data_IF_342653430155
#
_entry.id   IF_342653430155
#
_cell.length_a   1.000
_cell.length_b   1.000
_cell.length_c   1.000
_cell.angle_alpha   90.00
_cell.angle_beta   90.00
_cell.angle_gamma   90.00
#
_symmetry.space_group_name_H-M   'P 1'
#
loop_
_entity.id
_entity.type
_entity.pdbx_description
1 polymer ?
#
# COMPACT_ATOMS: atom_id res chain seq x y z
N UNK A 1 -8.38 -3.46 19.16
CA UNK A 1 -6.98 -3.85 18.14
C UNK A 1 -7.51 -4.27 16.87
N UNK A 2 -8.39 -2.81 16.27
CA UNK A 2 -9.13 -3.10 15.15
C UNK A 2 -9.34 -2.55 13.61
N UNK A 3 -7.98 -1.81 14.11
CA UNK A 3 -7.75 -1.18 12.69
C UNK A 3 -6.84 -1.48 11.90
N UNK A 4 -6.42 -2.75 12.05
CA UNK A 4 -5.29 -3.06 11.22
C UNK A 4 -5.84 -4.33 10.04
N UNK A 5 -7.18 -4.83 10.44
CA UNK A 5 -7.77 -5.57 9.54
C UNK A 5 -8.16 -4.99 8.54
N UNK A 6 -8.68 -3.84 8.63
CA UNK A 6 -9.36 -2.74 7.11
C UNK A 6 -8.33 -2.55 6.25
N UNK A 7 -7.01 -2.23 6.38
CA UNK A 7 -6.44 -1.68 5.68
C UNK A 7 -5.28 -2.80 4.89
N UNK A 8 -5.00 -3.73 5.25
CA UNK A 8 -4.22 -4.81 4.35
C UNK A 8 -4.76 -5.41 3.10
N UNK A 9 -6.52 -5.68 3.58
CA UNK A 9 -7.55 -5.81 2.12
C UNK A 9 -7.26 -4.88 1.10
N UNK A 10 -7.10 -3.78 1.43
CA UNK A 10 -6.78 -2.47 0.22
C UNK A 10 -5.86 -2.39 -0.52
N UNK A 11 -4.73 -2.46 0.26
CA UNK A 11 -3.16 -2.96 -0.69
C UNK A 11 -3.43 -4.14 -2.06
N UNK A 12 -4.49 -4.96 -1.51
CA UNK A 12 -4.87 -6.02 -2.68
C UNK A 12 -5.45 -5.60 -3.51
N UNK A 13 -6.28 -4.33 -3.65
CA UNK A 13 -7.19 -4.12 -4.45
C UNK A 13 -7.02 -2.84 -5.61
N UNK A 14 -4.94 -2.74 -5.49
CA UNK A 14 -4.30 -1.70 -6.52
C UNK A 14 -4.73 -2.58 -7.57
N UNK A 15 -4.63 -2.03 -8.63
CA UNK A 15 -4.40 -2.16 -9.91
C UNK A 15 -3.68 -1.31 -10.80
N UNK A 16 -2.56 -1.67 -11.03
CA UNK A 16 -1.60 -0.77 -12.04
C UNK A 16 -1.90 -0.76 -13.20
N UNK A 17 -2.62 -0.88 -14.18
CA UNK A 17 -3.27 -0.87 -15.64
C UNK A 17 -4.54 0.16 -15.12
N UNK A 18 -4.99 0.32 -14.44
CA UNK A 18 -5.74 1.59 -13.99
C UNK A 18 -5.31 2.82 -13.88
N UNK A 19 -4.47 3.45 -13.69
CA UNK A 19 -3.84 4.50 -13.59
C UNK A 19 -4.64 5.65 -14.58
N UNK A 20 -4.40 6.69 -13.87
CA UNK A 20 -5.07 7.87 -14.05
C UNK A 20 -4.87 8.33 -15.61
N UNK A 21 -5.82 7.86 -16.47
CA UNK A 21 -6.08 8.25 -18.10
C UNK A 21 -6.25 9.56 -17.99
N UNK A 22 -6.08 10.70 -18.92
CA UNK A 22 -5.94 11.88 -18.69
C UNK A 22 -7.92 12.11 -18.68
N UNK A 23 -8.15 13.16 -17.99
CA UNK A 23 -9.22 13.57 -17.69
C UNK A 23 -10.80 13.64 -18.64
N UNK A 24 -10.04 13.93 -19.25
CA UNK A 24 -10.94 14.38 -20.86
C UNK A 24 -11.68 13.18 -21.33
N UNK A 25 -11.52 11.43 -21.14
CA UNK A 25 -12.63 10.25 -21.62
C UNK A 25 -13.21 9.63 -20.09
N UNK A 26 -14.73 10.56 -20.48
CA UNK A 26 -16.10 9.92 -19.76
C UNK A 26 -15.36 8.23 -19.17
N UNK A 27 -14.92 8.12 -18.73
CA UNK A 27 -14.53 6.90 -17.61
C UNK A 27 -15.90 6.19 -17.53
N UNK A 28 -16.19 4.89 -17.35
CA UNK A 28 -17.25 4.31 -17.61
C UNK A 28 -17.11 4.28 -15.54
N UNK A 29 -18.03 4.04 -15.12
CA UNK A 29 -18.46 3.36 -13.50
C UNK A 29 -17.70 2.75 -13.20
N UNK A 30 -17.20 1.92 -13.65
CA UNK A 30 -16.62 0.53 -13.70
C UNK A 30 -14.66 1.73 -13.23
N UNK A 31 -14.17 2.27 -14.06
CA UNK A 31 -13.41 2.99 -14.05
C UNK A 31 -12.87 4.14 -12.89
N UNK A 32 -14.15 4.46 -13.24
CA UNK A 32 -14.28 5.28 -11.34
C UNK A 32 -14.03 4.77 -10.38
N UNK A 33 -14.84 3.40 -10.00
CA UNK A 33 -14.49 2.65 -8.39
C UNK A 33 -12.87 1.96 -8.70
N UNK A 34 -12.51 1.91 -10.05
CA UNK A 34 -10.83 1.27 -9.89
C UNK A 34 -9.93 2.19 -9.49
N UNK A 35 -10.39 3.72 -10.08
CA UNK A 35 -9.44 4.72 -9.46
C UNK A 35 -9.76 5.06 -7.84
N UNK A 36 -10.78 4.73 -7.67
CA UNK A 36 -10.85 4.94 -6.31
C UNK A 36 -9.98 3.99 -5.12
N UNK A 37 -10.35 2.82 -5.27
CA UNK A 37 -9.66 1.59 -4.86
C UNK A 37 -8.17 1.68 -5.20
N UNK A 38 -7.59 2.37 -6.36
CA UNK A 38 -6.05 2.76 -6.33
C UNK A 38 -5.53 3.39 -5.40
N UNK A 39 -6.35 4.58 -5.25
CA UNK A 39 -6.34 5.79 -4.34
C UNK A 39 -6.41 5.24 -2.72
N UNK A 40 -7.08 4.29 -2.65
CA UNK A 40 -7.37 3.85 -0.75
C UNK A 40 -6.51 2.54 -0.26
N UNK A 41 -5.64 1.99 -2.04
CA UNK A 41 -4.70 1.18 -1.50
C UNK A 41 -3.38 2.37 -1.35
N UNK A 42 -3.26 3.07 -2.38
CA UNK A 42 -1.82 4.44 -1.72
C UNK A 42 -2.20 4.47 -0.06
N UNK A 43 -3.08 5.20 0.28
CA UNK A 43 -3.35 5.60 1.70
C UNK A 43 -3.34 4.50 2.57
N UNK A 44 -3.62 3.40 2.38
CA UNK A 44 -3.26 1.90 3.57
C UNK A 44 -2.18 1.85 3.25
N UNK A 45 -1.19 1.80 2.31
CA UNK A 45 0.52 1.43 2.40
C UNK A 45 0.86 2.88 3.26
N UNK A 46 1.09 4.25 3.15
CA UNK A 46 1.36 5.17 3.95
C UNK A 46 0.79 4.99 5.08
N UNK A 47 -0.37 4.44 5.37
CA UNK A 47 -0.65 4.47 6.70
C UNK A 47 -0.07 3.66 7.73
N UNK A 48 0.25 2.41 6.86
CA UNK A 48 1.41 1.59 7.37
C UNK A 48 2.26 1.70 7.47
N UNK A 49 3.17 2.39 7.04
CA UNK A 49 4.01 3.11 6.49
C UNK A 49 4.39 4.29 8.31
N UNK A 50 3.46 4.75 8.52
CA UNK A 50 3.27 5.74 9.76
C UNK A 50 3.17 4.64 10.96
N UNK A 51 1.97 4.23 10.98
CA UNK A 51 1.41 3.07 11.97
C UNK A 51 2.71 2.15 12.52
N UNK A 52 3.65 1.84 11.61
CA UNK A 52 5.01 1.38 12.09
C UNK A 52 6.21 1.99 12.89
N UNK A 53 6.18 3.46 12.08
CA UNK A 53 7.49 4.61 12.50
C UNK A 53 8.11 3.81 11.46
N UNK A 54 8.00 3.57 10.27
CA UNK A 54 9.11 3.02 8.93
C UNK A 54 9.12 4.11 7.81
N UNK A 55 7.86 4.97 7.86
CA UNK A 55 7.95 6.09 7.15
C UNK A 55 9.25 7.27 7.40
N UNK A 56 10.00 7.07 6.55
CA UNK A 56 11.44 7.31 5.79
C UNK A 56 11.48 9.61 5.68
N UNK A 57 10.55 9.87 6.11
CA UNK A 57 10.30 11.41 5.83
C UNK A 57 11.24 12.51 6.91
N UNK A 58 11.74 11.67 8.28
CA UNK A 58 12.29 12.81 9.29
C UNK A 58 10.91 13.20 10.45
N UNK A 59 9.96 12.46 10.44
CA UNK A 59 8.54 12.69 11.06
C UNK A 59 9.07 12.18 12.33
N UNK A 60 8.87 12.82 13.52
CA UNK A 60 9.07 12.47 14.84
C UNK A 60 7.78 11.07 15.24
N UNK A 61 7.57 10.20 14.09
CA UNK A 61 6.57 9.05 14.68
C UNK A 61 7.31 8.22 14.97
N UNK A 62 6.94 7.88 16.35
CA UNK A 62 7.87 6.62 17.29
C UNK A 62 7.57 5.34 16.85
N UNK A 63 8.95 4.42 16.50
CA UNK A 63 8.94 3.43 16.01
C UNK A 63 8.02 2.66 16.71
N UNK A 64 7.51 1.91 16.04
CA UNK A 64 5.61 0.58 16.74
C UNK A 64 6.77 -0.78 16.63
N UNK A 65 7.91 -1.56 17.07
CA UNK A 65 7.97 -2.81 17.42
C UNK A 65 7.07 -3.34 16.54
N UNK A 66 5.99 -3.61 17.45
CA UNK A 66 4.93 -4.50 17.45
C UNK A 66 4.38 -4.27 15.67
N UNK A 67 3.73 -3.08 15.20
CA UNK A 67 3.12 -2.84 13.84
C UNK A 67 4.11 -3.52 12.93
N UNK A 68 5.86 -3.22 12.99
CA UNK A 68 6.71 -3.73 12.00
C UNK A 68 6.84 -5.47 12.12
N UNK A 69 6.94 -5.71 13.29
CA UNK A 69 6.99 -7.29 13.40
C UNK A 69 5.86 -7.84 12.54
N UNK A 70 4.30 -7.10 12.99
CA UNK A 70 3.62 -8.20 12.10
C UNK A 70 3.17 -7.23 10.65
N UNK A 71 3.80 -6.44 10.21
CA UNK A 71 3.84 -5.68 9.05
C UNK A 71 4.81 -7.04 8.09
N UNK A 72 5.93 -7.55 8.59
CA UNK A 72 6.83 -8.41 8.13
C UNK A 72 7.04 -9.40 8.66
N UNK A 73 5.55 -10.26 8.67
CA UNK A 73 4.76 -11.65 9.27
C UNK A 73 3.82 -11.38 7.70
N UNK A 74 2.95 -10.45 7.81
CA UNK A 74 1.86 -10.58 7.11
C UNK A 74 2.26 -10.08 5.30
N UNK A 75 3.34 -9.40 5.60
CA UNK A 75 3.87 -9.09 4.10
C UNK A 75 5.50 -9.75 4.14
N UNK A 76 5.82 -9.84 3.04
CA UNK A 76 7.64 -10.80 3.01
C UNK A 76 8.28 -9.43 3.54
N UNK A 77 9.80 -9.83 3.89
CA UNK A 77 10.75 -8.95 4.49
C UNK A 77 11.02 -7.70 3.48
N UNK A 78 11.09 -8.39 2.30
CA UNK A 78 11.12 -7.69 0.80
C UNK A 78 10.22 -6.25 1.20
N UNK A 79 8.77 -6.93 0.93
CA UNK A 79 7.57 -5.55 1.18
C UNK A 79 7.62 -4.98 2.22
N UNK A 80 7.56 -5.61 3.30
CA UNK A 80 7.82 -4.79 4.54
C UNK A 80 9.44 -4.00 3.95
N UNK A 81 10.36 -3.98 3.97
CA UNK A 81 11.34 -2.72 3.98
C UNK A 81 11.07 -1.73 2.91
N UNK A 82 9.84 -1.74 1.80
CA UNK A 82 9.72 -1.16 0.92
C UNK A 82 8.62 0.11 1.63
N UNK A 83 7.73 -0.22 2.11
CA UNK A 83 7.20 0.75 3.28
C UNK A 83 7.83 1.77 3.42
N UNK A 84 9.76 1.56 3.52
CA UNK A 84 10.21 2.57 3.82
C UNK A 84 10.45 3.85 2.91
N UNK A 85 10.42 3.43 1.61
CA UNK A 85 11.00 3.65 0.79
C UNK A 85 10.45 4.84 -0.23
N UNK A 86 9.30 5.42 0.69
CA UNK A 86 8.19 6.41 0.21
C UNK A 86 7.76 6.55 -1.09
N UNK A 87 7.31 5.12 -1.69
CA UNK A 87 7.34 4.90 -3.01
C UNK A 87 5.75 3.68 -2.92
N UNK A 88 4.54 4.31 -2.77
CA UNK A 88 3.75 3.34 -2.57
C UNK A 88 3.13 2.83 -3.40
N UNK A 89 3.38 3.14 -4.45
CA UNK A 89 2.62 2.63 -5.89
C UNK A 89 3.71 1.16 -5.89
N UNK A 90 5.11 1.45 -6.15
CA UNK A 90 5.67 0.41 -5.91
C UNK A 90 5.69 -0.70 -5.45
N UNK A 91 5.54 -0.63 -4.24
CA UNK A 91 5.23 -1.49 -3.03
C UNK A 91 3.86 -2.19 -3.51
N UNK A 92 3.08 -1.68 -4.02
CA UNK A 92 1.58 -2.01 -4.11
C UNK A 92 1.50 -2.59 -6.00
N UNK A 93 2.52 -2.08 -6.52
CA UNK A 93 2.79 -2.92 -8.03
C UNK A 93 3.09 -4.24 -7.90
N UNK A 94 4.11 -4.63 -6.69
CA UNK A 94 5.13 -5.66 -6.75
C UNK A 94 4.39 -6.59 -5.95
N UNK A 95 3.42 -5.75 -5.00
CA UNK A 95 2.50 -7.02 -4.02
C UNK A 95 0.99 -7.51 -4.88
N UNK A 96 0.97 -6.76 -5.89
CA UNK A 96 -0.34 -7.10 -6.71
C UNK A 96 0.02 -7.62 -7.91
N UNK A 97 1.11 -8.12 -8.69
CA UNK A 97 1.64 -8.10 -9.70
C UNK A 97 2.08 -9.88 -9.50
N UNK A 98 1.66 -10.44 -8.10
CA UNK A 98 2.47 -12.18 -7.79
C UNK A 98 3.49 -12.12 -8.27
N UNK A 99 4.17 -10.86 -8.06
CA UNK A 99 6.00 -10.98 -8.51
C UNK A 99 6.74 -11.83 -7.08
N UNK A 100 6.28 -12.28 -6.17
CA UNK A 100 6.66 -12.51 -4.93
C UNK A 100 6.95 -13.61 -5.25
N UNK A 101 8.55 -14.66 -5.18
CA UNK A 101 8.68 -15.42 -4.85
C UNK A 101 9.13 -15.71 -3.12
N UNK A 102 8.75 -17.03 -3.11
CA UNK A 102 8.73 -17.15 -1.44
C UNK A 102 10.32 -17.37 -1.19
N UNK A 103 10.44 -17.00 -0.40
CA UNK A 103 12.50 -16.88 0.06
C UNK A 103 12.48 -18.75 0.95
#
# INVERSE_FOLDING_TARGET
MVFNRYLLPLLLQYDSTAEESDATESHGVGASVQIAKNMHAVRASEALSRLSGLYGDGSLIPYNQAAADALKVLLTPKLSSMLKDQIPKDLLSKLNANLESPE
#
